data_IF_305442174570
#
_entry.id   IF_305442174570
#
_cell.length_a   1.000
_cell.length_b   1.000
_cell.length_c   1.000
_cell.angle_alpha   90.00
_cell.angle_beta   90.00
_cell.angle_gamma   90.00
#
_symmetry.space_group_name_H-M   'P 1'
#
loop_
_entity.id
_entity.type
_entity.pdbx_description
1 polymer ?
#
# COMPACT_ATOMS: atom_id res chain seq x y z
N UNK A 1 32.39 5.40 14.80
CA UNK A 1 32.21 3.98 15.47
C UNK A 1 31.25 3.97 17.09
N UNK A 2 30.05 4.56 17.13
CA UNK A 2 29.50 4.37 18.33
C UNK A 2 30.26 4.22 19.51
N UNK A 3 31.45 4.29 19.86
CA UNK A 3 32.50 3.91 20.78
C UNK A 3 31.97 4.83 22.28
N UNK A 4 31.29 5.40 22.30
CA UNK A 4 30.52 6.22 23.90
C UNK A 4 29.79 5.49 24.39
N UNK A 5 30.14 5.36 25.87
CA UNK A 5 29.26 4.30 26.66
C UNK A 5 27.74 4.77 26.57
N UNK A 6 27.48 5.91 26.22
CA UNK A 6 25.90 6.49 26.33
C UNK A 6 25.44 5.98 25.51
N UNK A 7 25.71 5.42 23.86
CA UNK A 7 25.22 4.73 22.99
C UNK A 7 24.88 3.31 23.02
N UNK A 8 23.69 2.96 22.76
CA UNK A 8 23.09 1.83 22.51
C UNK A 8 23.45 1.12 21.38
N UNK A 9 24.62 0.04 20.86
CA UNK A 9 24.78 -0.20 19.88
C UNK A 9 24.03 -1.51 19.49
N UNK A 10 23.22 -1.66 18.36
CA UNK A 10 22.28 -2.80 18.19
C UNK A 10 22.98 -3.60 16.98
N UNK A 11 23.03 -4.99 16.93
CA UNK A 11 23.59 -5.97 15.82
C UNK A 11 22.59 -6.17 14.82
N UNK A 12 22.60 -6.47 13.76
CA UNK A 12 21.26 -6.22 12.68
C UNK A 12 20.08 -7.23 13.11
N UNK A 13 20.52 -8.35 13.98
CA UNK A 13 19.48 -9.29 14.47
C UNK A 13 19.00 -9.10 15.94
N UNK A 14 19.29 -7.61 16.17
CA UNK A 14 18.67 -7.04 17.76
C UNK A 14 17.86 -5.68 17.88
N UNK A 15 17.98 -5.44 16.10
CA UNK A 15 16.81 -4.33 15.91
C UNK A 15 15.99 -3.80 16.83
N UNK A 16 15.45 -3.23 17.58
CA UNK A 16 14.48 -2.90 18.29
C UNK A 16 13.11 -3.13 17.55
N UNK A 17 12.34 -4.05 18.23
CA UNK A 17 10.87 -4.32 17.52
C UNK A 17 10.00 -3.56 17.93
N UNK A 18 8.91 -2.64 17.80
CA UNK A 18 7.38 -3.11 17.84
C UNK A 18 7.41 -1.68 18.28
N UNK A 19 8.43 -1.15 17.67
CA UNK A 19 8.38 0.88 18.13
C UNK A 19 8.90 1.55 16.99
N UNK A 20 8.30 3.15 16.87
CA UNK A 20 9.38 4.03 16.00
C UNK A 20 10.72 4.48 16.15
N UNK A 21 11.20 4.32 14.81
CA UNK A 21 12.73 3.96 15.00
C UNK A 21 13.42 5.02 13.57
N UNK A 22 13.88 5.87 13.28
CA UNK A 22 14.73 6.42 12.08
C UNK A 22 15.28 5.49 11.15
N UNK A 23 15.30 5.50 9.93
CA UNK A 23 16.08 5.20 8.71
C UNK A 23 17.32 6.45 8.71
N UNK A 24 18.27 6.64 7.94
CA UNK A 24 19.06 7.22 7.76
C UNK A 24 20.02 7.29 6.87
N UNK A 25 20.48 8.25 6.22
CA UNK A 25 21.81 7.63 5.29
C UNK A 25 22.80 7.78 5.68
N UNK A 26 24.00 7.13 5.65
CA UNK A 26 25.25 6.68 5.89
C UNK A 26 26.41 8.01 5.52
N UNK A 27 25.98 8.76 4.76
CA UNK A 27 26.48 9.78 4.35
C UNK A 27 26.34 10.98 5.93
N UNK A 28 25.47 10.96 6.45
CA UNK A 28 25.54 11.77 7.66
C UNK A 28 25.94 10.80 9.26
N UNK A 29 26.55 9.83 8.80
CA UNK A 29 26.16 8.97 9.95
C UNK A 29 27.58 9.48 10.97
N UNK A 30 28.66 9.89 10.42
CA UNK A 30 29.86 10.83 11.01
C UNK A 30 29.38 12.04 11.69
N UNK A 31 28.50 12.85 10.96
CA UNK A 31 27.88 14.27 11.26
C UNK A 31 27.27 14.11 13.20
N UNK A 32 26.18 12.91 12.74
CA UNK A 32 25.39 12.51 13.63
C UNK A 32 25.90 12.07 15.12
N UNK A 33 27.40 11.41 14.86
CA UNK A 33 28.05 10.51 15.88
C UNK A 33 28.87 11.93 16.66
N UNK A 34 29.47 13.17 15.69
CA UNK A 34 30.06 13.92 16.33
C UNK A 34 28.48 15.22 17.30
N UNK A 35 27.67 15.15 16.62
CA UNK A 35 26.71 15.86 17.25
C UNK A 35 25.87 15.26 18.76
N UNK A 36 25.63 13.75 18.85
CA UNK A 36 25.60 13.37 20.08
C UNK A 36 26.42 13.04 20.71
N UNK A 37 27.44 13.16 20.29
CA UNK A 37 28.56 13.38 20.84
C UNK A 37 28.79 14.57 21.81
N UNK A 38 28.75 15.70 21.28
CA UNK A 38 28.41 17.16 21.59
C UNK A 38 27.64 17.58 23.20
N UNK A 39 26.26 16.66 22.48
CA UNK A 39 25.03 16.15 23.36
C UNK A 39 25.62 16.08 24.41
N UNK A 40 26.14 14.96 24.85
CA UNK A 40 26.55 14.35 25.93
C UNK A 40 27.22 15.09 26.62
N UNK A 41 27.93 15.91 26.25
CA UNK A 41 28.72 16.94 26.96
C UNK A 41 28.22 18.30 26.64
N UNK A 42 27.10 18.31 26.81
CA UNK A 42 25.84 19.31 27.66
C UNK A 42 25.30 20.06 26.42
N UNK A 43 26.03 19.80 25.21
CA UNK A 43 25.55 21.11 24.05
C UNK A 43 24.04 20.88 24.04
N UNK A 44 23.51 21.71 22.66
CA UNK A 44 21.84 21.36 22.21
C UNK A 44 22.19 20.84 21.40
N UNK A 45 21.09 19.87 21.53
CA UNK A 45 20.52 18.90 20.28
C UNK A 45 20.50 19.56 19.13
N UNK A 46 21.42 18.87 18.17
CA UNK A 46 20.90 19.02 16.59
C UNK A 46 20.84 18.23 15.84
N UNK A 47 19.75 18.42 14.87
CA UNK A 47 19.01 17.55 14.13
C UNK A 47 20.05 17.24 12.63
N UNK A 48 20.44 16.16 12.73
CA UNK A 48 21.53 15.72 11.70
C UNK A 48 21.06 15.22 10.30
N UNK A 49 20.92 15.80 9.18
CA UNK A 49 20.15 14.54 7.73
C UNK A 49 18.84 14.82 7.80
N UNK A 50 18.43 14.22 7.39
CA UNK A 50 16.50 13.70 6.78
C UNK A 50 16.97 12.40 6.85
N UNK A 51 15.82 11.78 7.40
CA UNK A 51 15.29 10.71 8.14
C UNK A 51 13.71 10.18 7.77
N UNK A 52 13.88 9.05 7.43
CA UNK A 52 12.62 8.24 7.35
C UNK A 52 11.80 7.68 8.64
N UNK A 53 10.79 8.23 8.66
CA UNK A 53 10.20 7.22 9.92
C UNK A 53 9.50 5.69 9.28
N UNK A 54 10.23 5.00 10.18
CA UNK A 54 9.95 3.52 10.38
C UNK A 54 9.45 2.73 11.74
N UNK A 55 8.57 1.39 11.56
CA UNK A 55 8.82 0.63 12.27
C UNK A 55 9.42 -0.67 12.17
N UNK A 56 10.05 -1.03 13.16
CA UNK A 56 10.56 -3.02 12.84
C UNK A 56 9.30 -3.81 13.06
N UNK A 57 9.57 -4.78 12.15
CA UNK A 57 8.21 -5.36 12.16
C UNK A 57 8.84 -6.45 12.84
N UNK A 58 9.77 -7.35 11.95
CA UNK A 58 10.31 -8.47 11.87
C UNK A 58 12.03 -8.39 11.62
N UNK A 59 12.97 -9.15 12.05
CA UNK A 59 14.31 -9.59 11.43
C UNK A 59 14.46 -10.78 11.69
N UNK A 60 15.11 -11.22 10.37
CA UNK A 60 16.03 -12.48 9.97
C UNK A 60 16.86 -12.29 10.01
N UNK A 61 18.07 -13.11 9.35
CA UNK A 61 19.51 -13.60 9.16
C UNK A 61 19.56 -12.92 8.05
N UNK A 62 18.40 -12.54 6.71
CA UNK A 62 18.88 -11.90 5.85
C UNK A 62 18.07 -10.78 5.14
N UNK A 63 17.32 -10.18 6.20
CA UNK A 63 16.50 -8.74 5.52
C UNK A 63 15.69 -8.51 7.49
N UNK A 64 15.41 -7.11 7.49
CA UNK A 64 14.72 -6.31 8.50
C UNK A 64 13.59 -5.70 7.79
N UNK A 65 12.18 -6.74 8.13
CA UNK A 65 11.29 -5.81 7.88
C UNK A 65 10.36 -4.95 8.91
N UNK A 66 10.49 -3.67 7.80
CA UNK A 66 10.28 -2.60 8.09
C UNK A 66 8.59 -1.83 7.83
N UNK A 67 7.56 -1.31 8.59
CA UNK A 67 6.85 -0.46 8.16
C UNK A 67 7.04 1.04 7.80
N UNK A 68 7.02 1.59 6.47
CA UNK A 68 7.64 2.53 6.44
C UNK A 68 6.62 3.41 6.22
N UNK A 69 6.51 4.94 6.83
CA UNK A 69 5.75 5.65 7.15
C UNK A 69 5.94 6.92 5.90
N UNK A 70 5.70 6.35 4.50
CA UNK A 70 5.82 7.70 3.61
C UNK A 70 5.12 8.81 4.04
N UNK A 71 3.68 8.79 4.36
CA UNK A 71 3.11 9.87 4.68
C UNK A 71 2.31 10.07 6.19
N UNK A 72 2.56 11.02 7.32
CA UNK A 72 1.39 10.94 8.07
C UNK A 72 1.06 12.09 8.40
N UNK A 73 1.30 12.98 7.55
CA UNK A 73 1.16 14.35 7.94
C UNK A 73 -0.82 15.19 6.87
N UNK A 74 -0.86 14.28 6.05
CA UNK A 74 -2.13 14.57 5.79
C UNK A 74 -2.97 13.34 5.60
N UNK A 75 -2.47 12.33 5.58
CA UNK A 75 -2.94 10.30 5.98
C UNK A 75 -2.01 9.92 6.38
N UNK A 76 -2.25 8.81 6.98
CA UNK A 76 -1.64 7.85 7.76
C UNK A 76 -1.30 6.54 6.84
N UNK A 77 -0.30 7.15 5.74
CA UNK A 77 0.07 6.21 4.77
C UNK A 77 1.24 5.18 5.41
N UNK A 78 1.34 3.94 5.52
CA UNK A 78 2.03 3.40 5.62
C UNK A 78 2.38 1.69 4.58
N UNK A 79 3.61 1.41 4.16
CA UNK A 79 4.12 0.65 3.51
C UNK A 79 4.77 -0.14 3.80
N UNK A 80 4.55 -1.60 3.78
CA UNK A 80 5.84 -2.63 4.10
C UNK A 80 6.55 -2.79 2.98
N UNK A 81 8.37 -2.53 3.18
CA UNK A 81 9.20 -2.82 2.75
C UNK A 81 10.61 -3.55 3.76
N UNK A 82 11.41 -3.98 3.02
CA UNK A 82 12.06 -4.93 3.52
C UNK A 82 13.52 -4.50 3.31
N UNK A 83 14.44 -4.35 4.36
CA UNK A 83 15.90 -3.46 4.45
C UNK A 83 16.88 -5.02 4.60
N UNK A 84 17.75 -5.37 3.33
CA UNK A 84 18.31 -6.54 3.46
C UNK A 84 20.16 -6.14 4.00
N UNK A 85 20.39 -7.09 4.36
CA UNK A 85 21.48 -7.09 5.49
C UNK A 85 22.78 -6.74 5.05
N UNK A 86 23.01 -6.51 3.78
CA UNK A 86 23.70 -6.19 2.86
C UNK A 86 23.52 -4.14 2.58
N UNK A 87 22.37 -3.71 2.99
CA UNK A 87 22.35 -2.61 2.77
C UNK A 87 21.99 -1.97 4.43
N UNK A 88 22.50 -2.69 5.43
CA UNK A 88 22.54 -1.84 6.54
C UNK A 88 23.80 -1.80 7.14
N UNK A 89 24.07 -0.37 7.58
CA UNK A 89 25.54 0.20 8.34
C UNK A 89 25.39 -0.12 9.50
N UNK A 90 24.82 0.48 10.35
CA UNK A 90 24.94 0.27 11.73
C UNK A 90 23.57 0.73 12.27
N UNK A 91 22.91 0.49 13.56
CA UNK A 91 21.84 0.96 14.47
C UNK A 91 21.83 1.16 15.36
N UNK A 92 21.79 2.40 15.85
CA UNK A 92 22.15 3.10 17.54
C UNK A 92 21.27 3.45 17.81
N UNK A 93 20.75 3.87 19.40
CA UNK A 93 20.07 4.74 20.39
C UNK A 93 20.83 5.20 21.20
N UNK A 94 20.08 6.01 22.35
CA UNK A 94 20.06 6.37 23.72
C UNK A 94 19.29 6.12 24.86
N UNK A 95 19.07 5.12 25.58
CA UNK A 95 17.72 5.03 26.16
C UNK A 95 18.14 6.44 27.12
N UNK A 96 19.32 6.99 27.69
CA UNK A 96 19.89 7.73 28.57
C UNK A 96 19.24 8.80 28.40
N UNK A 97 18.94 9.40 27.16
CA UNK A 97 18.14 10.86 26.63
C UNK A 97 16.97 10.30 25.45
N UNK A 98 16.76 9.73 25.97
CA UNK A 98 15.25 9.06 24.75
C UNK A 98 15.57 9.27 23.29
N UNK A 99 16.87 9.36 22.85
CA UNK A 99 17.70 8.69 21.55
C UNK A 99 16.61 7.81 21.03
N UNK A 100 16.41 7.76 19.60
CA UNK A 100 15.22 6.86 19.27
C UNK A 100 16.33 5.83 18.32
N UNK A 101 16.46 4.46 18.24
CA UNK A 101 16.77 4.11 17.32
C UNK A 101 17.20 4.32 15.95
N UNK A 102 18.13 4.48 15.67
CA UNK A 102 18.51 4.95 14.08
C UNK A 102 19.04 3.91 13.40
N UNK A 103 19.01 3.24 12.14
CA UNK A 103 19.06 2.52 11.24
C UNK A 103 19.88 3.21 10.01
N UNK A 104 21.40 3.12 10.34
CA UNK A 104 21.76 4.46 8.97
C UNK A 104 22.11 3.05 7.56
N UNK A 105 21.72 3.04 6.70
CA UNK A 105 21.93 2.20 5.39
C UNK A 105 22.79 3.23 4.95
N UNK A 106 22.95 2.36 3.59
CA UNK A 106 23.85 2.63 2.24
C UNK A 106 22.41 4.05 1.29
N UNK A 107 23.41 5.06 0.85
CA UNK A 107 22.47 5.81 0.14
C UNK A 107 21.50 5.41 -1.09
N UNK A 108 22.24 4.64 -1.92
CA UNK A 108 21.55 3.46 -2.81
C UNK A 108 20.58 3.36 -2.39
N UNK A 109 19.97 2.15 -0.95
CA UNK A 109 18.93 1.59 -1.00
C UNK A 109 17.54 2.68 -0.32
N UNK A 110 18.31 3.68 0.00
CA UNK A 110 17.37 4.74 0.82
C UNK A 110 17.06 5.60 -0.55
N UNK A 111 17.38 6.10 -1.14
CA UNK A 111 17.09 6.74 -2.42
C UNK A 111 16.20 6.12 -3.65
N UNK A 112 16.52 4.56 -3.18
CA UNK A 112 15.69 4.04 -4.12
C UNK A 112 13.96 3.60 -3.57
N UNK A 113 13.99 3.44 -2.16
CA UNK A 113 12.61 3.21 -1.40
C UNK A 113 11.63 4.97 -1.82
N UNK A 114 12.43 5.94 -2.23
CA UNK A 114 11.54 7.51 -2.46
C UNK A 114 11.44 7.32 -4.11
N UNK A 115 12.38 6.99 -4.47
CA UNK A 115 12.29 7.03 -6.55
C UNK A 115 11.56 5.82 -6.66
N UNK A 116 11.08 4.49 -6.52
CA UNK A 116 10.63 3.59 -6.85
C UNK A 116 8.80 3.74 -7.04
N UNK A 117 8.41 3.08 -8.00
CA UNK A 117 6.97 3.46 -8.57
C UNK A 117 6.15 2.32 -7.64
N UNK A 118 5.42 2.80 -7.32
CA UNK A 118 4.73 1.98 -6.30
C UNK A 118 3.02 1.74 -6.65
N UNK A 119 2.18 0.69 -6.67
CA UNK A 119 0.85 0.74 -7.38
C UNK A 119 -0.51 0.64 -6.51
N UNK A 120 -1.74 0.89 -6.99
CA UNK A 120 -2.79 0.40 -5.85
C UNK A 120 -3.07 -0.39 -6.87
N UNK A 121 -4.12 -1.54 -6.62
CA UNK A 121 -5.14 -2.25 -7.35
C UNK A 121 -6.16 -2.46 -7.01
N UNK A 122 -7.36 -2.62 -7.81
CA UNK A 122 -8.62 -3.27 -7.27
C UNK A 122 -9.06 -4.03 -8.51
N UNK A 123 -9.66 -5.24 -7.69
CA UNK A 123 -10.28 -6.29 -8.42
C UNK A 123 -11.76 -6.29 -8.18
N UNK A 124 -12.32 -6.09 -9.26
CA UNK A 124 -13.92 -5.73 -8.96
C UNK A 124 -14.63 -7.50 -9.84
N UNK A 125 -15.58 -7.44 -9.35
CA UNK A 125 -15.90 -8.77 -9.77
C UNK A 125 -17.27 -8.35 -9.25
N UNK A 126 -18.26 -9.34 -10.69
CA UNK A 126 -19.90 -9.52 -10.84
C UNK A 126 -20.53 -10.13 -9.89
N UNK A 127 -20.87 -9.82 -9.10
CA UNK A 127 -21.90 -11.22 -8.20
C UNK A 127 -22.93 -11.79 -9.00
N UNK A 128 -23.14 -13.26 -8.65
CA UNK A 128 -24.42 -14.56 -9.02
C UNK A 128 -24.23 -13.98 -10.71
N UNK A 129 -23.14 -14.16 -11.52
CA UNK A 129 -23.00 -14.15 -12.50
C UNK A 129 -23.50 -15.65 -13.12
N UNK A 130 -22.87 -16.92 -12.78
CA UNK A 130 -23.33 -17.75 -12.82
C UNK A 130 -24.79 -18.10 -13.02
N UNK A 131 -25.63 -17.52 -12.22
CA UNK A 131 -27.20 -17.44 -11.65
C UNK A 131 -27.54 -16.90 -13.33
N UNK A 132 -26.98 -15.52 -13.65
CA UNK A 132 -27.75 -14.60 -14.43
C UNK A 132 -27.41 -15.35 -16.17
N UNK A 133 -26.16 -15.96 -16.21
CA UNK A 133 -25.68 -16.57 -17.37
C UNK A 133 -26.94 -18.03 -17.62
N UNK A 134 -27.37 -18.49 -16.69
CA UNK A 134 -28.55 -19.49 -16.68
C UNK A 134 -29.91 -19.11 -17.01
N UNK A 135 -30.29 -17.87 -16.49
CA UNK A 135 -31.46 -17.46 -16.59
C UNK A 135 -31.66 -16.66 -17.76
N UNK A 136 -30.46 -16.59 -18.89
CA UNK A 136 -30.49 -15.97 -20.01
C UNK A 136 -30.40 -14.48 -20.10
N UNK A 137 -30.19 -13.97 -18.55
CA UNK A 137 -30.33 -12.30 -18.08
C UNK A 137 -29.15 -11.59 -19.29
N UNK A 138 -27.99 -12.09 -19.56
CA UNK A 138 -26.85 -11.51 -20.16
C UNK A 138 -27.59 -11.51 -21.49
N UNK A 139 -27.48 -10.84 -22.25
CA UNK A 139 -26.93 -11.04 -23.64
C UNK A 139 -25.71 -10.48 -24.34
N UNK A 140 -25.78 -10.50 -25.78
CA UNK A 140 -24.90 -9.71 -26.45
C UNK A 140 -24.80 -8.13 -26.48
N UNK A 141 -25.82 -7.60 -26.96
CA UNK A 141 -26.15 -6.54 -26.73
C UNK A 141 -26.00 -5.96 -25.36
N UNK A 142 -26.14 -6.09 -24.14
CA UNK A 142 -25.61 -5.71 -23.41
C UNK A 142 -24.27 -6.18 -22.89
N UNK A 143 -23.95 -7.12 -23.13
CA UNK A 143 -22.38 -7.07 -22.76
C UNK A 143 -21.49 -5.60 -23.38
N UNK A 144 -21.97 -5.84 -24.85
CA UNK A 144 -21.50 -4.70 -26.23
C UNK A 144 -21.71 -3.27 -25.11
N UNK A 145 -22.85 -3.11 -24.60
CA UNK A 145 -23.34 -1.96 -23.73
C UNK A 145 -22.29 -1.31 -22.92
N UNK A 146 -22.15 -2.91 -22.00
CA UNK A 146 -21.19 -2.96 -20.99
C UNK A 146 -19.48 -2.43 -20.99
N UNK A 147 -19.04 -3.05 -22.01
CA UNK A 147 -17.95 -2.79 -22.64
C UNK A 147 -17.97 -1.31 -22.79
N UNK A 148 -18.69 -0.51 -23.53
CA UNK A 148 -18.31 1.05 -24.26
C UNK A 148 -19.05 1.65 -23.16
N UNK A 149 -19.45 1.36 -21.73
CA UNK A 149 -19.61 2.33 -20.88
C UNK A 149 -18.56 2.11 -19.88
N UNK A 150 -17.77 1.05 -19.52
CA UNK A 150 -16.19 0.84 -19.04
C UNK A 150 -14.73 1.46 -19.93
N UNK A 151 -15.16 1.43 -21.16
CA UNK A 151 -14.39 2.86 -22.29
C UNK A 151 -14.34 3.66 -21.88
N UNK A 152 -15.93 4.68 -21.90
CA UNK A 152 -16.31 5.63 -21.78
C UNK A 152 -15.73 6.16 -20.17
N UNK A 153 -15.25 5.60 -19.36
CA UNK A 153 -15.47 5.70 -17.98
C UNK A 153 -13.83 5.80 -17.81
N UNK A 154 -12.86 4.72 -18.71
CA UNK A 154 -11.30 4.35 -18.62
C UNK A 154 -11.04 5.78 -19.33
N UNK A 155 -11.88 6.33 -20.23
CA UNK A 155 -11.28 7.58 -21.18
C UNK A 155 -10.83 9.19 -20.13
N UNK A 156 -12.13 8.48 -19.26
CA UNK A 156 -12.21 10.19 -18.13
C UNK A 156 -11.07 10.02 -17.16
N UNK A 157 -10.13 8.54 -16.80
CA UNK A 157 -9.14 8.17 -15.58
C UNK A 157 -7.81 7.43 -16.24
N UNK A 158 -7.13 8.84 -16.98
CA UNK A 158 -6.03 8.09 -18.27
C UNK A 158 -5.08 7.51 -17.61
N UNK A 159 -4.96 8.26 -15.79
CA UNK A 159 -3.61 7.77 -14.98
C UNK A 159 -4.23 6.47 -14.26
N UNK A 160 -5.39 5.40 -14.25
CA UNK A 160 -5.93 4.25 -14.59
C UNK A 160 -5.93 3.38 -15.35
N UNK A 161 -5.25 2.07 -14.93
CA UNK A 161 -5.65 0.93 -16.09
C UNK A 161 -6.69 0.36 -15.92
N UNK A 162 -7.43 0.11 -17.12
CA UNK A 162 -8.36 -0.77 -16.65
C UNK A 162 -8.78 -2.66 -17.81
N UNK A 163 -8.57 -3.48 -17.32
CA UNK A 163 -8.74 -4.98 -17.97
C UNK A 163 -9.53 -5.90 -17.34
N UNK A 164 -10.45 -5.82 -18.32
CA UNK A 164 -11.86 -6.60 -18.45
C UNK A 164 -10.95 -8.31 -18.54
N UNK A 165 -11.88 -9.09 -17.55
CA UNK A 165 -11.48 -10.13 -17.73
C UNK A 165 -12.61 -11.05 -17.50
N UNK A 166 -13.54 -11.78 -18.57
CA UNK A 166 -15.11 -11.87 -18.58
C UNK A 166 -15.89 -11.60 -17.58
N UNK A 167 -16.36 -11.95 -16.19
CA UNK A 167 -16.90 -11.51 -15.28
C UNK A 167 -16.44 -10.67 -13.99
N UNK A 168 -15.15 -10.26 -14.33
CA UNK A 168 -14.55 -9.42 -13.80
C UNK A 168 -13.73 -8.19 -14.15
N UNK A 169 -13.46 -6.91 -13.79
CA UNK A 169 -12.10 -6.03 -13.93
C UNK A 169 -11.06 -5.42 -13.23
N UNK A 170 -9.98 -5.87 -13.71
CA UNK A 170 -9.36 -5.47 -12.61
C UNK A 170 -8.35 -3.86 -13.38
N UNK A 171 -8.40 -3.27 -12.41
CA UNK A 171 -7.92 -1.90 -12.15
C UNK A 171 -6.42 -1.18 -11.89
N UNK A 172 -5.56 -0.56 -12.00
CA UNK A 172 -4.46 -0.46 -11.80
C UNK A 172 -3.75 1.27 -12.36
N UNK A 173 -3.31 1.51 -10.95
CA UNK A 173 -2.69 2.93 -10.93
C UNK A 173 -1.22 2.76 -10.32
N UNK A 174 -0.53 3.48 -11.06
CA UNK A 174 1.19 3.92 -10.64
C UNK A 174 1.24 5.34 -9.71
N UNK A 175 1.98 5.07 -8.21
CA UNK A 175 1.93 6.47 -7.76
C UNK A 175 3.65 6.54 -7.00
N UNK A 176 4.10 7.63 -6.57
CA UNK A 176 5.39 8.01 -5.78
C UNK A 176 4.89 8.48 -5.03
N UNK A 177 6.64 8.44 -3.97
CA UNK A 177 6.61 9.16 -2.74
C UNK A 177 7.16 10.41 -2.92
N UNK A 178 8.28 10.58 -3.70
CA UNK A 178 9.06 11.40 -3.88
C UNK A 178 10.12 11.75 -3.39
N UNK A 179 11.30 12.28 -3.75
CA UNK A 179 12.66 12.36 -2.45
C UNK A 179 12.70 13.73 -2.46
N UNK A 180 13.02 14.29 -1.44
CA UNK A 180 13.42 15.90 -1.34
C UNK A 180 14.65 16.32 -2.45
N UNK A 181 15.21 15.42 -2.57
CA UNK A 181 16.31 16.10 -3.87
C UNK A 181 16.11 15.76 -5.26
N UNK A 182 14.79 15.53 -5.24
CA UNK A 182 14.31 15.14 -6.54
C UNK A 182 13.04 16.32 -6.80
N UNK A 183 12.49 15.77 -8.15
CA UNK A 183 11.25 16.52 -8.92
C UNK A 183 10.83 15.84 -8.57
N UNK A 184 10.49 14.50 -8.09
CA UNK A 184 9.26 13.35 -7.61
C UNK A 184 8.56 14.04 -7.07
N UNK A 185 7.09 13.99 -7.18
CA UNK A 185 6.51 14.70 -5.92
C UNK A 185 5.36 13.22 -5.63
N UNK A 186 5.28 13.60 -3.97
CA UNK A 186 4.23 12.85 -3.46
C UNK A 186 2.58 12.40 -4.69
N UNK A 187 2.06 11.56 -5.33
CA UNK A 187 0.77 11.56 -5.87
C UNK A 187 -0.09 10.46 -5.76
N UNK A 188 -0.19 10.06 -4.07
CA UNK A 188 -0.90 8.85 -4.02
C UNK A 188 -2.51 9.39 -3.96
N UNK A 189 -3.18 9.04 -4.30
CA UNK A 189 -4.48 9.09 -4.38
C UNK A 189 -5.65 7.97 -4.49
N UNK A 190 -5.73 7.02 -3.00
CA UNK A 190 -6.50 5.57 -2.93
C UNK A 190 -7.92 6.40 -3.30
N UNK A 191 -7.82 7.00 -2.92
CA UNK A 191 -9.70 7.25 -2.78
C UNK A 191 -10.70 7.29 -4.24
N UNK A 192 -9.86 7.88 -5.19
CA UNK A 192 -10.56 7.48 -6.55
C UNK A 192 -10.69 6.03 -7.15
N UNK A 193 -10.29 4.99 -5.82
CA UNK A 193 -10.02 3.62 -6.52
C UNK A 193 -11.67 3.24 -5.86
N UNK A 194 -12.17 3.79 -4.81
CA UNK A 194 -13.08 3.49 -3.98
C UNK A 194 -14.52 3.91 -4.78
N UNK A 195 -14.36 5.09 -5.90
CA UNK A 195 -14.95 6.20 -6.43
C UNK A 195 -15.04 5.35 -7.76
N UNK A 196 -14.35 4.69 -8.67
CA UNK A 196 -14.41 3.98 -9.63
C UNK A 196 -14.97 2.67 -9.28
N UNK A 197 -14.84 2.14 -8.55
CA UNK A 197 -15.61 0.69 -7.95
C UNK A 197 -17.08 0.91 -7.71
N UNK A 198 -17.16 1.70 -6.94
CA UNK A 198 -19.02 2.24 -7.21
C UNK A 198 -19.38 3.08 -8.21
N UNK A 199 -18.67 3.27 -9.11
CA UNK A 199 -19.31 4.04 -10.48
C UNK A 199 -19.45 2.83 -11.05
N UNK A 200 -18.52 1.66 -11.51
CA UNK A 200 -18.03 0.55 -12.04
C UNK A 200 -19.43 -0.28 -11.51
N UNK A 201 -19.71 -0.25 -10.28
CA UNK A 201 -21.26 -1.55 -9.68
C UNK A 201 -22.08 -0.68 -10.31
N UNK A 202 -22.39 0.86 -10.19
CA UNK A 202 -23.42 1.24 -10.81
C UNK A 202 -23.55 0.91 -12.13
N UNK A 203 -22.53 0.79 -12.69
CA UNK A 203 -22.50 0.42 -14.40
C UNK A 203 -23.13 -0.87 -14.88
N UNK A 204 -22.51 -1.95 -13.81
CA UNK A 204 -22.96 -3.32 -13.96
C UNK A 204 -24.33 -3.24 -13.35
N UNK A 205 -24.69 -2.94 -12.10
CA UNK A 205 -26.17 -2.85 -12.30
C UNK A 205 -27.12 -2.49 -12.84
N UNK A 206 -27.15 -1.11 -13.63
CA UNK A 206 -27.80 -0.29 -14.93
C UNK A 206 -27.39 -1.68 -15.91
N UNK A 207 -26.62 -1.93 -16.71
CA UNK A 207 -26.36 -2.32 -17.63
C UNK A 207 -26.77 -4.32 -17.61
N UNK A 208 -26.58 -4.67 -16.61
CA UNK A 208 -26.82 -6.45 -16.36
C UNK A 208 -27.56 -6.31 -15.25
N UNK A 209 -27.91 -5.54 -14.08
CA UNK A 209 -28.84 -5.80 -13.25
C UNK A 209 -28.51 -6.71 -12.19
N UNK A 210 -27.02 -6.51 -12.31
CA UNK A 210 -25.93 -7.26 -11.37
C UNK A 210 -25.15 -6.34 -10.22
N UNK A 211 -24.97 -6.40 -9.34
CA UNK A 211 -24.38 -6.44 -7.92
C UNK A 211 -22.90 -6.32 -8.19
N UNK A 212 -21.80 -5.95 -8.08
CA UNK A 212 -20.37 -6.30 -7.93
C UNK A 212 -19.76 -5.68 -6.74
N UNK A 213 -18.58 -6.54 -6.54
CA UNK A 213 -17.81 -5.76 -5.81
C UNK A 213 -16.80 -5.90 -5.81
N UNK A 214 -15.58 -4.95 -4.84
CA UNK A 214 -13.98 -4.69 -5.03
C UNK A 214 -13.62 -5.22 -3.95
N UNK A 215 -12.46 -5.95 -4.43
CA UNK A 215 -11.26 -6.01 -3.58
C UNK A 215 -10.02 -4.86 -3.83
N UNK A 216 -9.89 -3.86 -2.80
CA UNK A 216 -8.49 -3.28 -2.91
C UNK A 216 -7.23 -3.25 -1.74
N UNK A 217 -6.43 -3.44 -2.62
CA UNK A 217 -4.45 -3.24 -2.35
C UNK A 217 -3.90 -2.50 -2.77
N UNK A 218 -2.87 -2.21 -1.81
CA UNK A 218 -1.50 -0.73 -2.09
C UNK A 218 -0.38 -1.76 -1.99
N UNK A 219 0.79 -1.38 -2.36
CA UNK A 219 1.80 -1.59 -2.55
C UNK A 219 3.43 -1.40 -3.37
N UNK A 220 4.26 -2.37 -3.32
CA UNK A 220 5.66 -2.26 -3.86
C UNK A 220 5.35 -2.75 -5.59
N UNK A 221 5.81 -2.40 -6.06
CA UNK A 221 5.72 -2.69 -7.37
C UNK A 221 6.86 -2.83 -7.94
N UNK A 222 7.56 -4.22 -8.70
CA UNK A 222 9.13 -4.78 -8.91
C UNK A 222 9.52 -4.37 -10.09
N UNK A 223 8.26 -4.13 -11.42
CA UNK A 223 8.31 -3.50 -12.62
C UNK A 223 8.85 -2.00 -12.55
N UNK A 224 10.36 -1.83 -12.51
CA UNK A 224 11.30 -0.69 -12.76
C UNK A 224 10.66 -0.25 -14.26
N UNK A 225 9.40 0.89 -14.40
CA UNK A 225 9.28 1.38 -15.57
C UNK A 225 8.04 2.27 -15.66
N UNK A 226 7.94 3.38 -16.04
CA UNK A 226 6.62 4.12 -15.59
C UNK A 226 5.20 3.60 -16.32
N UNK A 227 5.28 3.32 -17.37
CA UNK A 227 4.58 2.68 -17.80
C UNK A 227 3.14 1.79 -17.31
N UNK A 228 1.84 2.00 -17.19
CA UNK A 228 1.28 1.24 -16.23
C UNK A 228 0.61 -0.10 -17.27
N UNK A 229 0.69 0.06 -18.52
CA UNK A 229 0.77 -1.53 -19.13
C UNK A 229 2.01 -1.11 -20.19
N UNK A 230 2.38 -2.49 -20.39
CA UNK A 230 3.02 -3.22 -21.81
C UNK A 230 2.57 -4.31 -22.77
N UNK A 231 2.03 -2.99 -23.29
CA UNK A 231 1.36 -3.77 -24.52
C UNK A 231 2.36 -4.52 -26.03
N UNK A 232 2.78 -5.76 -26.46
CA UNK A 232 3.29 -6.35 -27.48
C UNK A 232 2.85 -5.33 -28.38
N UNK A 233 4.44 -5.11 -29.67
CA UNK A 233 3.87 -4.68 -30.99
C UNK A 233 2.88 -5.63 -32.08
N UNK A 234 2.70 -6.98 -31.30
CA UNK A 234 1.56 -8.00 -32.37
C UNK A 234 0.42 -7.89 -31.15
N UNK A 235 0.31 -7.30 -30.05
CA UNK A 235 -1.04 -6.78 -29.91
C UNK A 235 -1.64 -7.93 -29.06
N UNK A 236 -1.24 -9.09 -29.00
CA UNK A 236 -1.10 -10.26 -28.13
C UNK A 236 -0.62 -10.77 -27.16
N UNK A 237 0.17 -9.79 -26.80
CA UNK A 237 0.71 -9.60 -25.27
C UNK A 237 0.36 -8.70 -24.59
N UNK A 238 -0.50 -8.66 -23.57
CA UNK A 238 -0.39 -7.56 -22.50
C UNK A 238 -0.35 -7.90 -21.10
N UNK A 239 0.73 -7.23 -21.00
CA UNK A 239 1.56 -7.09 -19.46
C UNK A 239 1.09 -6.01 -18.68
N UNK A 240 0.61 -6.16 -17.23
CA UNK A 240 0.41 -5.11 -16.49
C UNK A 240 1.60 -4.50 -15.63
N UNK A 241 2.94 -5.13 -16.20
CA UNK A 241 4.23 -4.61 -15.50
C UNK A 241 3.91 -4.74 -13.92
N UNK A 242 3.50 -5.27 -13.26
CA UNK A 242 3.28 -5.70 -12.33
C UNK A 242 3.95 -6.99 -11.59
N UNK A 243 5.02 -7.46 -11.07
CA UNK A 243 5.46 -8.32 -10.29
C UNK A 243 4.95 -7.83 -8.89
N UNK A 244 4.54 -8.11 -7.53
CA UNK A 244 4.69 -7.54 -6.38
C UNK A 244 3.07 -8.47 -5.34
N UNK A 245 3.21 -7.89 -4.05
CA UNK A 245 2.98 -8.49 -2.98
C UNK A 245 1.21 -8.41 -3.18
N UNK A 246 0.80 -6.80 -3.75
CA UNK A 246 -0.76 -5.88 -4.00
C UNK A 246 -1.15 -6.86 -4.97
N UNK A 247 -1.02 -7.29 -6.08
CA UNK A 247 -1.79 -8.10 -6.97
C UNK A 247 -2.32 -9.45 -6.02
N UNK A 248 -0.88 -10.33 -5.31
CA UNK A 248 -1.47 -11.63 -4.65
C UNK A 248 -2.19 -11.66 -3.63
N UNK A 249 -2.20 -10.50 -2.63
CA UNK A 249 -3.30 -9.91 -1.87
C UNK A 249 -4.72 -9.58 -2.21
N UNK A 250 -4.88 -9.08 -3.20
CA UNK A 250 -6.37 -9.49 -3.94
C UNK A 250 -6.63 -10.50 -4.25
N UNK A 251 -6.02 -11.54 -4.72
CA UNK A 251 -6.46 -12.64 -4.54
C UNK A 251 -7.26 -13.48 -3.34
N UNK A 252 -5.73 -13.44 -2.38
CA UNK A 252 -5.89 -14.02 -0.91
C UNK A 252 -7.41 -13.54 0.07
N UNK A 253 -7.15 -11.92 0.08
CA UNK A 253 -8.38 -11.25 0.41
C UNK A 253 -9.70 -11.69 -0.40
N UNK A 254 -10.05 -12.00 -1.61
CA UNK A 254 -10.93 -12.50 -2.11
C UNK A 254 -11.66 -13.60 -1.59
N UNK A 255 -10.39 -15.01 -1.68
CA UNK A 255 -10.71 -16.01 -1.21
C UNK A 255 -10.65 -16.49 0.44
N UNK A 256 -10.39 -15.04 0.91
CA UNK A 256 -10.88 -15.31 2.48
C UNK A 256 -12.29 -14.64 2.90
N UNK A 257 -12.45 -13.86 2.31
CA UNK A 257 -13.76 -13.12 2.41
C UNK A 257 -14.71 -13.88 1.86
N UNK A 258 -14.60 -14.67 0.45
CA UNK A 258 -15.84 -15.70 0.49
C UNK A 258 -15.84 -16.72 1.29
N UNK A 259 -14.58 -17.52 1.87
CA UNK A 259 -14.77 -17.93 2.28
C UNK A 259 -15.93 -17.98 3.91
N UNK A 260 -15.11 -16.61 4.28
CA UNK A 260 -15.88 -16.04 5.46
C UNK A 260 -17.66 -15.46 5.57
N UNK A 261 -17.72 -15.46 3.97
CA UNK A 261 -19.36 -15.29 4.07
C UNK A 261 -19.80 -17.08 3.80
N UNK A 262 -19.19 -17.85 3.78
CA UNK A 262 -20.12 -18.87 3.77
C UNK A 262 -19.76 -19.98 4.58
N UNK A 263 -18.76 -19.46 5.56
CA UNK A 263 -18.76 -19.81 7.08
C UNK A 263 -19.45 -18.89 8.04
N UNK A 264 -20.18 -17.93 7.67
CA UNK A 264 -21.33 -17.41 8.50
C UNK A 264 -20.47 -16.33 9.07
N UNK A 265 -18.98 -15.89 9.29
CA UNK A 265 -18.29 -15.43 9.73
C UNK A 265 -18.91 -13.75 9.69
N UNK A 266 -18.92 -13.11 8.28
CA UNK A 266 -20.05 -12.06 8.02
C UNK A 266 -20.43 -12.05 6.83
N UNK A 267 -21.49 -10.94 6.66
CA UNK A 267 -22.57 -10.75 5.56
C UNK A 267 -21.44 -10.33 4.25
N UNK A 268 -22.45 -10.53 3.03
CA UNK A 268 -21.69 -9.78 1.82
C UNK A 268 -21.53 -8.35 1.64
N UNK A 269 -20.13 -7.80 1.59
CA UNK A 269 -20.11 -6.62 1.32
C UNK A 269 -20.03 -6.59 0.14
N UNK A 270 -20.04 -4.95 -0.69
CA UNK A 270 -19.51 -4.64 -1.64
C UNK A 270 -18.46 -3.99 -1.83
N UNK A 271 -17.35 -4.31 -0.74
CA UNK A 271 -15.59 -3.57 -1.02
C UNK A 271 -15.08 -4.00 0.54
N UNK A 272 -14.06 -4.40 -0.29
CA UNK A 272 -12.97 -5.40 0.92
C UNK A 272 -11.80 -4.31 0.44
N UNK A 273 -10.98 -4.19 1.22
CA UNK A 273 -9.97 -3.54 1.36
C UNK A 273 -8.43 -3.89 2.70
N UNK A 274 -7.34 -4.11 1.82
CA UNK A 274 -5.94 -4.32 2.23
C UNK A 274 -6.32 -3.13 3.57
N UNK A 275 -5.67 -3.55 4.67
CA UNK A 275 -5.33 -2.81 6.07
C UNK A 275 -4.36 -1.84 5.74
N UNK A 276 -3.32 -1.82 5.27
CA UNK A 276 -2.65 -0.69 4.57
C UNK A 276 -3.11 0.53 4.06
N UNK A 277 -4.02 -0.34 3.00
CA UNK A 277 -5.10 0.44 1.64
C UNK A 277 -6.22 1.40 2.94
N UNK A 278 -6.52 0.77 3.80
CA UNK A 278 -7.72 1.41 4.33
C UNK A 278 -7.14 2.54 5.45
N UNK A 279 -6.27 2.17 6.26
CA UNK A 279 -5.76 3.42 7.47
C UNK A 279 -4.68 4.14 6.50
N UNK A 280 -4.75 4.36 4.90
CA UNK A 280 -4.29 5.16 3.97
C UNK A 280 -5.88 6.24 3.39
N UNK A 281 -6.96 5.69 3.65
CA UNK A 281 -8.24 6.84 3.05
C UNK A 281 -7.73 7.69 3.99
N UNK A 282 -8.36 9.25 3.48
CA UNK A 282 -8.34 10.35 4.23
C UNK A 282 -10.23 10.02 5.02
N UNK A 283 -10.68 9.81 5.43
CA UNK A 283 -11.50 9.89 6.56
C UNK A 283 -11.76 11.36 6.86
N UNK A 284 -13.16 11.80 7.52
CA UNK A 284 -13.29 12.49 7.73
C UNK A 284 -13.26 12.94 9.51
N UNK A 285 -12.84 14.48 9.62
CA UNK A 285 -12.65 13.89 11.40
C UNK A 285 -13.83 13.60 11.85
N UNK A 286 -13.67 12.74 13.02
CA UNK A 286 -15.07 12.22 14.05
C UNK A 286 -15.34 10.71 13.52
N UNK A 287 -15.06 10.16 12.54
CA UNK A 287 -15.18 8.62 11.63
C UNK A 287 -14.18 7.82 12.56
N UNK A 288 -14.80 6.67 13.23
CA UNK A 288 -13.71 6.38 14.15
C UNK A 288 -13.60 4.43 13.22
N UNK A 289 -12.51 5.27 12.60
CA UNK A 289 -12.14 3.77 11.65
C UNK A 289 -11.26 2.80 12.35
N UNK A 290 -10.84 3.40 12.83
CA UNK A 290 -10.46 1.29 14.36
C UNK A 290 -11.64 0.81 14.66
N UNK A 291 -13.06 1.17 14.79
CA UNK A 291 -13.98 0.07 15.08
C UNK A 291 -14.87 -0.27 13.92
N UNK A 292 -14.15 0.16 12.80
CA UNK A 292 -14.61 -0.80 11.09
C UNK A 292 -14.41 -2.19 11.05
N UNK A 293 -15.55 -2.72 10.73
CA UNK A 293 -15.52 -4.22 10.86
C UNK A 293 -14.58 -4.75 9.79
N UNK A 294 -13.46 -6.31 10.25
CA UNK A 294 -12.37 -6.29 9.45
C UNK A 294 -12.32 -7.77 10.14
N UNK A 295 -11.12 -8.50 9.23
CA UNK A 295 -10.96 -10.13 9.71
C UNK A 295 -9.91 -10.54 9.06
N UNK A 296 -9.42 -11.39 9.15
CA UNK A 296 -7.52 -11.71 8.78
C UNK A 296 -7.62 -12.66 7.81
N UNK A 297 -6.89 -12.51 6.69
CA UNK A 297 -6.05 -13.47 5.66
C UNK A 297 -4.66 -13.40 5.74
N UNK A 298 -4.37 -14.39 5.26
CA UNK A 298 -2.88 -14.89 5.33
C UNK A 298 -1.85 -14.10 4.10
N UNK A 299 -1.35 -13.06 3.91
CA UNK A 299 -0.45 -12.76 2.83
C UNK A 299 0.70 -13.46 2.97
N UNK A 300 0.50 -14.25 1.29
CA UNK A 300 1.96 -14.36 1.19
C UNK A 300 2.97 -13.47 1.16
N UNK A 301 4.23 -13.96 1.18
CA UNK A 301 5.20 -13.37 1.76
C UNK A 301 5.61 -12.22 2.99
N UNK A 302 4.77 -12.17 3.88
CA UNK A 302 4.43 -11.65 5.55
C UNK A 302 4.44 -12.92 6.58
N UNK A 303 5.57 -12.70 7.41
CA UNK A 303 5.45 -13.14 8.69
C UNK A 303 4.25 -12.82 9.51
N UNK A 304 4.02 -12.06 9.41
CA UNK A 304 2.07 -11.74 10.24
C UNK A 304 0.85 -12.20 9.61
N UNK A 305 -0.14 -12.74 10.27
CA UNK A 305 -1.31 -12.60 9.05
C UNK A 305 -1.87 -11.04 9.39
N UNK A 306 -2.55 -10.91 8.23
CA UNK A 306 -2.66 -9.41 7.73
C UNK A 306 -4.12 -9.44 8.22
N UNK A 307 -4.84 -7.74 7.87
CA UNK A 307 -6.41 -7.98 8.03
C UNK A 307 -6.90 -7.49 6.59
N UNK A 308 -8.24 -7.48 6.03
CA UNK A 308 -8.93 -6.93 5.57
C UNK A 308 -9.80 -6.26 6.53
N UNK A 309 -10.29 -5.05 6.01
CA UNK A 309 -11.56 -4.22 6.33
C UNK A 309 -12.85 -4.86 4.83
N UNK A 310 -13.74 -4.53 5.40
CA UNK A 310 -15.37 -4.53 4.54
C UNK A 310 -15.94 -3.58 5.38
N UNK A 311 -16.90 -3.10 4.05
CA UNK A 311 -17.71 -1.82 4.17
C UNK A 311 -19.06 -1.89 2.93
N UNK A 312 -19.54 -1.25 3.01
CA UNK A 312 -20.35 -0.60 2.19
C UNK A 312 -19.56 0.75 1.29
N UNK A 313 -19.59 0.38 0.11
CA UNK A 313 -19.30 1.92 -0.90
C UNK A 313 -19.60 3.03 -0.50
N UNK A 314 -20.80 3.28 -0.45
CA UNK A 314 -21.85 4.31 0.76
C UNK A 314 -20.65 4.92 1.84
N UNK A 315 -20.59 3.90 2.95
CA UNK A 315 -19.79 3.98 4.15
C UNK A 315 -18.36 4.54 3.97
N UNK A 316 -17.89 4.15 3.32
CA UNK A 316 -16.58 4.39 2.93
C UNK A 316 -16.97 6.36 2.28
N UNK A 317 -17.66 6.52 1.42
CA UNK A 317 -17.54 7.52 -0.03
C UNK A 317 -18.17 8.61 1.08
N UNK A 318 -19.30 8.46 1.88
CA UNK A 318 -19.84 9.37 2.78
C UNK A 318 -18.85 9.71 4.14
N UNK A 319 -17.97 8.71 4.35
CA UNK A 319 -17.05 9.53 5.59
C UNK A 319 -15.62 9.77 4.86
N UNK A 320 -15.42 9.66 3.41
CA UNK A 320 -13.83 10.06 2.88
C UNK A 320 -13.99 12.28 2.56
N UNK A 321 -13.24 12.76 3.01
CA UNK A 321 -12.72 13.88 2.51
C UNK A 321 -11.98 14.15 1.17
N UNK A 322 -13.46 14.57 0.75
CA UNK A 322 -12.28 14.58 -1.18
C UNK A 322 -11.87 15.71 -1.14
N UNK A 323 -12.29 17.00 -0.25
CA UNK A 323 -11.47 18.68 -0.33
C UNK A 323 -10.08 18.07 -0.07
N UNK A 324 -9.03 18.20 -1.21
CA UNK A 324 -7.85 18.58 -1.26
C UNK A 324 -7.08 18.52 -2.75
#
# INVERSE_FOLDING_TARGET
MFNHELFDNYNFEEVPLDRDIYVADEIVFAKYENSMLRFFEGAEYEHIGYVSYVATRAVNENYIELSWYANVHDRFHEIAITLPRDQFVACVGSWQCDEKARIFVKSEWLENIYLRTYSVFALIDAADIKQALANGAITRPRLVELRNRIDDLAREHTDVSFISFADSLLIKSNWSVGHFKSNVKYTYSPEVFVQLASEIDSIYQQVLGLNSYAVISQGSNEYYNDALLHISPSENHICLNSLGTPFAQLIEIEGAARKAVRDDVHSRYDLYMDEQYFHSLRFIYGFEKNTEPNNVYKAKMMSTPSKYYYSSFSNVLDNLDMEK
#
